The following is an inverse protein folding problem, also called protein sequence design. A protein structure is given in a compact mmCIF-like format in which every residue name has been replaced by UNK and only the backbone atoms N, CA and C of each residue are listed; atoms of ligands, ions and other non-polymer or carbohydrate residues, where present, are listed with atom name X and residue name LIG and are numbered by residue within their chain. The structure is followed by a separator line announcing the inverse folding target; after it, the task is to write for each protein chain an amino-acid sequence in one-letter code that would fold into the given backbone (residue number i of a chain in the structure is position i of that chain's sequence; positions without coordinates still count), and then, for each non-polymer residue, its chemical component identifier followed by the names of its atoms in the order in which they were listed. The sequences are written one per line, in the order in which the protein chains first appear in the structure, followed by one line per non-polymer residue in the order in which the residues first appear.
data_IF_512161699915
#
_entry.id   IF_512161699915
#
_cell.length_a   1.000
_cell.length_b   1.000
_cell.length_c   1.000
_cell.angle_alpha   90.00
_cell.angle_beta   90.00
_cell.angle_gamma   90.00
#
_symmetry.space_group_name_H-M   'P 1'
#
loop_
_entity.id
_entity.type
_entity.pdbx_description
1 polymer ?
#
# COMPACT_ATOMS: atom_id res chain seq x y z
N UNK A 1 4.96 8.68 -2.66
CA UNK A 1 4.32 7.22 -2.51
C UNK A 1 4.83 6.02 -3.16
N UNK A 2 4.60 6.66 -4.80
CA UNK A 2 4.54 5.56 -5.72
C UNK A 2 5.90 5.08 -5.95
N UNK A 3 6.92 5.82 -6.00
CA UNK A 3 8.24 5.63 -6.17
C UNK A 3 8.41 4.80 -5.39
N UNK A 4 8.85 5.09 -4.05
CA UNK A 4 8.93 4.50 -3.01
C UNK A 4 8.42 3.17 -2.84
N UNK A 5 6.69 3.15 -3.20
CA UNK A 5 6.44 1.28 -3.32
C UNK A 5 7.30 0.34 -4.09
N UNK A 6 7.62 1.24 -5.67
CA UNK A 6 8.27 0.36 -6.49
C UNK A 6 9.50 0.19 -6.02
N UNK A 7 10.65 1.39 -4.93
CA UNK A 7 12.01 0.72 -4.44
C UNK A 7 11.47 -0.37 -3.30
N UNK A 8 10.22 -0.55 -2.65
CA UNK A 8 10.39 -1.66 -1.57
C UNK A 8 9.69 -3.10 -2.45
N UNK A 9 9.14 -2.67 -4.03
CA UNK A 9 8.81 -3.84 -4.91
C UNK A 9 10.21 -4.60 -5.42
N UNK A 10 11.33 -3.76 -5.89
CA UNK A 10 12.68 -4.26 -6.31
C UNK A 10 13.33 -4.52 -4.97
N UNK A 11 13.30 -4.16 -4.26
CA UNK A 11 13.75 -4.86 -2.81
C UNK A 11 13.12 -6.21 -2.14
N UNK A 12 12.27 -6.44 -2.00
CA UNK A 12 11.53 -7.47 -1.72
C UNK A 12 11.12 -8.42 -2.45
N UNK A 13 11.24 -9.46 -2.11
CA UNK A 13 10.99 -10.53 -3.31
C UNK A 13 9.31 -10.79 -3.70
N UNK A 14 9.15 -11.22 -5.04
CA UNK A 14 7.41 -11.10 -5.43
C UNK A 14 6.06 -10.28 -4.96
N UNK A 15 7.09 -8.97 -4.96
CA UNK A 15 5.80 -7.89 -4.67
C UNK A 15 5.32 -7.26 -6.11
N UNK A 16 3.95 -6.99 -6.27
CA UNK A 16 3.14 -6.18 -7.38
C UNK A 16 3.04 -4.77 -6.83
N UNK A 17 3.11 -4.11 -7.54
CA UNK A 17 2.84 -2.17 -6.72
C UNK A 17 1.30 -1.83 -7.55
N UNK A 18 0.11 -2.34 -6.74
CA UNK A 18 -1.29 -1.25 -7.47
C UNK A 18 -1.19 -0.17 -7.51
N UNK A 19 -1.13 0.39 -8.42
CA UNK A 19 -1.14 2.17 -8.23
C UNK A 19 -2.29 2.94 -7.70
N UNK A 20 -1.61 3.57 -7.22
CA UNK A 20 -2.33 4.51 -6.82
C UNK A 20 -3.78 5.37 -7.11
N UNK A 21 -3.65 5.77 -8.30
CA UNK A 21 -4.42 6.78 -9.35
C UNK A 21 -5.71 5.69 -9.60
N UNK A 22 -5.81 4.49 -9.63
CA UNK A 22 -6.36 3.76 -9.86
C UNK A 22 -8.23 4.25 -9.47
N UNK A 23 -8.47 5.33 -8.93
CA UNK A 23 -9.73 5.97 -8.17
C UNK A 23 -10.03 6.88 -8.96
N UNK A 24 -9.22 7.78 -10.04
CA UNK A 24 -9.00 8.71 -10.21
C UNK A 24 -10.28 8.09 -12.36
N UNK A 25 -10.10 7.19 -12.86
CA UNK A 25 -10.97 7.27 -14.06
C UNK A 25 -12.29 6.64 -13.15
N UNK A 26 -13.65 6.67 -13.82
CA UNK A 26 -15.09 6.33 -13.56
C UNK A 26 -15.81 5.00 -14.07
N UNK A 27 -15.20 4.56 -15.12
CA UNK A 27 -15.17 3.43 -15.48
C UNK A 27 -14.49 2.55 -14.34
N UNK A 28 -15.41 1.47 -14.09
CA UNK A 28 -14.89 0.12 -13.38
C UNK A 28 -12.97 -0.57 -14.27
N UNK A 29 -13.48 -0.83 -15.31
CA UNK A 29 -12.50 -1.17 -16.38
C UNK A 29 -11.73 -0.72 -16.61
N UNK A 30 -11.50 0.62 -16.85
CA UNK A 30 -10.49 1.92 -17.04
C UNK A 30 -9.76 1.78 -15.38
N UNK A 31 -10.46 1.87 -14.25
CA UNK A 31 -9.56 1.80 -12.57
C UNK A 31 -9.29 0.36 -13.03
N UNK A 32 -9.64 -0.83 -13.85
CA UNK A 32 -8.68 -1.86 -13.61
C UNK A 32 -7.36 -2.01 -14.15
N UNK A 33 -7.42 -1.26 -15.42
CA UNK A 33 -6.12 -1.02 -16.38
C UNK A 33 -4.93 -0.19 -15.47
N UNK A 34 -5.74 0.82 -15.27
CA UNK A 34 -4.69 1.68 -14.34
C UNK A 34 -4.51 0.88 -13.02
N UNK A 35 -4.92 0.13 -11.72
CA UNK A 35 -4.63 -0.44 -10.69
C UNK A 35 -3.68 -1.42 -11.12
N UNK A 36 -3.54 -2.22 -12.31
CA UNK A 36 -2.56 -2.88 -12.81
C UNK A 36 -1.56 -2.43 -13.68
N UNK A 37 -1.39 -0.81 -14.11
CA UNK A 37 -0.21 -0.24 -15.07
C UNK A 37 1.38 -0.65 -14.51
N UNK A 38 1.66 -1.30 -13.42
CA UNK A 38 2.35 -1.75 -13.23
C UNK A 38 2.46 -3.46 -13.34
N UNK A 39 2.04 -3.81 -13.78
CA UNK A 39 2.22 -5.54 -13.50
C UNK A 39 2.05 -6.21 -12.42
N UNK A 40 0.81 -5.43 -11.66
CA UNK A 40 1.05 -6.13 -10.42
C UNK A 40 0.45 -7.01 -10.45
N UNK A 41 -0.35 -7.79 -11.12
CA UNK A 41 -1.28 -8.86 -10.94
C UNK A 41 -0.53 -9.99 -11.58
N UNK A 42 0.79 -10.37 -12.20
CA UNK A 42 1.68 -11.34 -12.53
C UNK A 42 1.54 -12.33 -11.85
N UNK A 43 1.47 -13.73 -12.30
CA UNK A 43 1.45 -14.88 -11.32
C UNK A 43 2.60 -14.89 -10.78
N UNK A 44 3.94 -14.25 -10.97
CA UNK A 44 4.66 -14.27 -10.32
C UNK A 44 5.12 -13.30 -8.71
N UNK A 45 3.63 -12.47 -8.56
CA UNK A 45 4.00 -11.83 -7.48
C UNK A 45 2.77 -12.26 -6.54
N UNK A 46 3.46 -12.87 -5.44
CA UNK A 46 2.87 -13.42 -4.18
C UNK A 46 1.93 -12.54 -3.27
N UNK A 47 3.00 -10.81 -3.12
CA UNK A 47 2.56 -9.86 -2.59
C UNK A 47 1.76 -8.66 -3.47
N UNK A 48 0.96 -8.11 -2.83
CA UNK A 48 0.56 -7.17 -3.05
C UNK A 48 0.84 -5.69 -2.05
N UNK A 49 0.80 -4.46 -2.66
CA UNK A 49 1.17 -3.61 -1.89
C UNK A 49 0.56 -2.04 -2.71
N UNK A 50 -0.55 -1.58 -1.87
CA UNK A 50 -1.14 -0.29 -2.72
C UNK A 50 -1.63 0.61 -1.79
N UNK A 51 -1.41 1.74 -2.01
CA UNK A 51 -1.58 3.26 -1.34
C UNK A 51 -2.86 3.81 -2.33
N UNK A 52 -3.69 4.42 -1.17
CA UNK A 52 -4.67 5.30 -2.00
C UNK A 52 -5.11 6.79 -1.09
N UNK A 53 -4.95 7.60 -1.98
CA UNK A 53 -5.14 8.92 -1.59
C UNK A 53 -6.79 9.45 -1.43
N UNK A 54 -7.07 10.01 -0.93
CA UNK A 54 -8.53 10.42 0.08
C UNK A 54 -8.80 12.41 -0.08
N UNK A 55 -9.25 12.33 -1.03
CA UNK A 55 -9.45 14.13 -1.07
C UNK A 55 -8.23 15.20 -1.32
N UNK A 56 -6.97 13.96 -1.75
CA UNK A 56 -5.99 15.22 -2.18
C UNK A 56 -4.95 14.99 -0.75
N UNK A 57 -5.44 14.70 0.50
CA UNK A 57 -5.09 15.35 1.90
C UNK A 57 -4.52 13.88 2.27
N UNK A 58 -5.73 13.00 2.56
CA UNK A 58 -5.35 11.73 3.44
C UNK A 58 -4.50 10.73 2.46
N UNK A 59 -3.39 9.74 3.20
CA UNK A 59 -2.90 8.48 2.74
C UNK A 59 -3.50 7.55 3.30
N UNK A 60 -4.23 6.35 3.13
CA UNK A 60 -4.52 5.42 3.43
C UNK A 60 -3.66 4.00 2.68
N UNK A 61 -3.16 3.07 3.42
CA UNK A 61 -2.54 1.90 2.37
C UNK A 61 -3.31 0.29 2.72
N UNK A 62 -3.56 -0.65 2.12
CA UNK A 62 -3.21 -2.32 1.71
C UNK A 62 -2.23 -2.99 1.84
N UNK A 63 -2.19 -3.95 2.01
CA UNK A 63 -1.19 -4.84 1.90
C UNK A 63 -1.92 -6.41 1.40
N UNK A 64 -1.52 -7.12 0.37
CA UNK A 64 -2.48 -8.51 0.21
C UNK A 64 -1.29 -9.28 -0.09
N UNK A 65 -1.55 -10.23 1.38
CA UNK A 65 -0.99 -11.50 1.14
C UNK A 65 -1.68 -12.32 0.12
N UNK A 66 -1.36 -13.07 -1.20
CA UNK A 66 -1.89 -13.25 -2.30
C UNK A 66 -2.62 -15.19 -1.35
N UNK A 67 -1.00 -15.97 -1.30
CA UNK A 67 -1.21 -16.94 -0.56
C UNK A 67 -2.59 -17.37 0.66
N UNK A 68 -1.84 -16.56 0.96
CA UNK A 68 -3.04 -16.71 2.82
C UNK A 68 -4.20 -15.97 2.33
N UNK A 69 -4.58 -15.63 1.46
CA UNK A 69 -5.96 -14.72 1.48
C UNK A 69 -5.98 -13.65 2.24
N UNK A 70 -4.92 -12.95 2.52
CA UNK A 70 -5.29 -11.78 3.78
C UNK A 70 -5.18 -10.28 2.79
N UNK A 71 -5.93 -9.53 3.13
CA UNK A 71 -6.01 -8.41 3.21
C UNK A 71 -5.70 -7.38 4.02
N UNK A 72 -4.56 -6.84 4.49
CA UNK A 72 -4.06 -5.94 5.81
C UNK A 72 -5.05 -4.51 5.10
N UNK A 73 -5.58 -4.01 5.73
CA UNK A 73 -6.13 -2.64 5.88
C UNK A 73 -5.34 -1.47 6.37
N UNK A 74 -5.18 -0.39 6.54
CA UNK A 74 -4.14 0.54 7.34
C UNK A 74 -5.18 2.14 6.97
N UNK A 75 -5.37 2.62 7.63
CA UNK A 75 -5.52 3.97 7.81
C UNK A 75 -4.94 4.51 9.41
N UNK A 76 -4.09 5.82 8.87
CA UNK A 76 -2.97 6.22 10.10
C UNK A 76 -4.15 6.67 10.81
N UNK A 77 -5.50 7.00 10.35
CA UNK A 77 -6.16 8.04 11.68
C UNK A 77 -7.54 7.06 12.36
N UNK A 78 -7.23 5.36 11.90
CA UNK A 78 -7.75 4.55 11.95
C UNK A 78 -9.75 4.57 12.48
N UNK A 79 -9.86 5.30 11.14
CA UNK A 79 -11.16 5.82 10.96
C UNK A 79 -11.89 4.84 10.28
N UNK A 80 -12.72 4.16 11.12
CA UNK A 80 -14.07 3.03 10.92
C UNK A 80 -14.57 2.95 9.06
N UNK A 81 -14.61 4.31 8.71
CA UNK A 81 -15.08 4.94 7.52
C UNK A 81 -14.16 4.90 6.07
N UNK A 82 -12.97 5.03 6.59
CA UNK A 82 -11.93 4.96 5.99
C UNK A 82 -12.09 3.16 5.76
N UNK A 83 -11.58 2.65 6.55
CA UNK A 83 -11.19 0.96 6.59
C UNK A 83 -12.90 0.02 5.25
N UNK A 84 -13.41 0.90 5.72
CA UNK A 84 -15.26 0.35 4.78
C UNK A 84 -14.64 1.04 3.05
N UNK A 85 -14.32 2.30 2.84
CA UNK A 85 -13.79 2.71 1.57
C UNK A 85 -12.48 1.80 1.22
N UNK A 86 -11.38 1.59 2.03
CA UNK A 86 -10.90 1.22 1.33
C UNK A 86 -10.93 -0.46 0.60
N UNK A 87 -11.61 -1.06 1.48
CA UNK A 87 -12.14 -2.48 1.74
C UNK A 87 -13.29 -2.58 0.14
N UNK A 88 -14.25 -1.59 -0.13
CA UNK A 88 -14.77 -1.01 -1.21
C UNK A 88 -14.01 -1.12 -2.09
N UNK A 89 -12.80 -0.44 -2.14
CA UNK A 89 -11.68 0.07 -3.35
C UNK A 89 -11.48 -1.50 -3.82
N UNK A 90 -10.92 -2.05 -2.92
CA UNK A 90 -10.40 -3.23 -2.83
C UNK A 90 -11.50 -4.38 -3.70
N UNK A 91 -12.15 -4.62 -3.21
CA UNK A 91 -13.42 -5.71 -4.18
C UNK A 91 -14.15 -5.25 -5.59
N UNK A 92 -13.87 -3.75 -5.14
CA UNK A 92 -14.52 -3.75 -6.62
C UNK A 92 -13.32 -3.10 -8.27
N UNK A 93 -12.28 -3.36 -7.50
CA UNK A 93 -11.04 -3.01 -8.43
C UNK A 93 -9.73 -3.92 -8.43
N UNK A 94 -9.46 -4.39 -7.43
CA UNK A 94 -8.27 -4.90 -6.93
C UNK A 94 -8.49 -6.17 -6.80
N UNK A 95 -10.01 -7.12 -6.12
CA UNK A 95 -9.78 -8.45 -6.30
C UNK A 95 -10.28 -9.43 -7.45
N UNK A 96 -11.31 -8.54 -8.57
CA UNK A 96 -11.48 -8.89 -9.95
C UNK A 96 -9.83 -9.16 -10.54
N UNK A 97 -9.11 -8.41 -10.22
CA UNK A 97 -7.58 -9.12 -10.90
C UNK A 97 -6.39 -10.22 -10.22
N UNK A 98 -6.94 -10.44 -8.74
CA UNK A 98 -6.59 -11.75 -8.65
C UNK A 98 -6.65 -12.61 -9.03
N UNK A 99 -5.97 -13.81 -8.73
CA UNK A 99 -6.15 -15.81 -9.32
C UNK A 99 -8.01 -15.77 -8.78
N UNK A 100 -8.32 -16.56 -9.61
CA UNK A 100 -9.34 -17.31 -9.72
C UNK A 100 -9.84 -17.91 -8.25
N UNK A 101 -10.93 -17.60 -8.03
CA UNK A 101 -11.16 -18.23 -6.51
C UNK A 101 -10.59 -17.52 -5.60
N UNK A 102 -9.76 -16.19 -5.12
CA UNK A 102 -8.87 -15.62 -4.60
C UNK A 102 -10.34 -14.96 -3.65
N UNK A 103 -10.78 -15.35 -2.47
CA UNK A 103 -11.92 -14.62 -1.73
C UNK A 103 -10.95 -14.42 -0.32
N UNK A 104 -10.72 -12.74 -0.09
CA UNK A 104 -10.24 -12.37 0.55
C UNK A 104 -10.65 -12.43 2.19
N UNK A 105 -10.13 -12.55 3.09
CA UNK A 105 -9.83 -12.18 4.32
C UNK A 105 -8.98 -10.45 4.73
N UNK A 106 -9.80 -9.95 5.26
CA UNK A 106 -9.92 -8.37 5.71
C UNK A 106 -9.62 -7.70 6.91
N UNK A 107 -8.14 -7.67 7.42
CA UNK A 107 -7.86 -7.42 8.65
C UNK A 107 -7.33 -5.73 9.06
N UNK A 108 -7.96 -5.38 9.45
CA UNK A 108 -7.65 -3.92 9.99
C UNK A 108 -6.41 -3.77 10.92
N UNK A 109 -5.43 -3.16 10.20
CA UNK A 109 -4.20 -2.78 11.09
C UNK A 109 -4.14 -1.36 12.06
N UNK A 110 -4.40 -2.02 13.15
CA UNK A 110 -4.26 -0.82 14.69
C UNK A 110 -3.29 -0.28 15.33
N UNK A 111 -2.42 -1.10 15.00
CA UNK A 111 -1.04 -0.96 15.97
C UNK A 111 -0.40 0.13 16.06
N UNK A 112 -0.82 1.19 14.81
CA UNK A 112 0.14 2.32 14.69
C UNK A 112 -0.90 3.45 14.52
N UNK A 113 -1.44 4.26 15.35
CA UNK A 113 -1.96 5.39 15.12
C UNK A 113 -1.10 6.66 14.99
N UNK A 114 -1.71 7.36 13.86
CA UNK A 114 -1.27 8.91 13.87
C UNK A 114 -1.03 9.53 14.79
N UNK A 115 -0.23 10.50 15.33
CA UNK A 115 0.27 11.93 16.43
C UNK A 115 0.12 12.83 15.68
N UNK A 116 0.11 13.55 14.82
CA UNK A 116 0.20 14.30 14.30
C UNK A 116 -1.09 14.38 12.73
N UNK A 117 -0.84 15.67 11.56
CA UNK A 117 -1.64 16.11 10.91
C UNK A 117 -0.75 15.69 9.94
N UNK A 118 0.22 15.45 9.46
CA UNK A 118 1.29 15.15 8.39
C UNK A 118 1.83 13.81 7.84
N UNK A 119 1.98 13.07 8.67
CA UNK A 119 2.82 11.88 8.39
C UNK A 119 1.48 10.56 7.63
N UNK A 120 0.59 11.03 7.26
CA UNK A 120 -0.01 9.66 6.67
C UNK A 120 0.39 8.89 6.17
N UNK A 121 1.33 9.80 4.70
CA UNK A 121 1.91 8.97 3.88
C UNK A 121 3.03 8.15 4.51
N UNK A 122 3.97 8.69 5.29
CA UNK A 122 5.11 7.98 6.12
C UNK A 122 4.59 6.89 6.73
N UNK A 123 3.31 7.16 7.39
CA UNK A 123 2.83 5.94 8.27
C UNK A 123 2.42 4.51 7.27
N UNK A 124 1.54 4.92 6.12
CA UNK A 124 1.60 4.04 5.42
C UNK A 124 2.56 3.39 4.94
N UNK A 125 3.83 3.66 4.15
CA UNK A 125 4.93 3.13 3.89
C UNK A 125 5.88 2.27 4.40
N UNK A 126 5.42 2.55 5.82
CA UNK A 126 6.57 1.69 7.40
C UNK A 126 5.62 0.86 7.57
N UNK A 127 4.32 1.15 7.53
CA UNK A 127 3.12 -0.60 7.79
C UNK A 127 3.36 -1.68 6.66
N UNK A 128 3.31 -0.70 5.22
CA UNK A 128 3.55 -1.87 4.32
C UNK A 128 5.29 -2.29 4.15
N UNK A 129 6.24 -1.68 4.72
CA UNK A 129 7.44 -2.81 4.94
C UNK A 129 7.47 -3.63 6.05
N UNK A 130 6.87 -3.27 7.47
CA UNK A 130 6.70 -4.17 7.81
C UNK A 130 5.99 -5.06 7.37
N UNK A 131 4.66 -4.75 6.78
CA UNK A 131 4.02 -6.17 6.45
C UNK A 131 4.40 -7.24 5.28
N UNK A 132 5.68 -6.58 4.69
CA UNK A 132 6.63 -7.09 3.29
C UNK A 132 7.45 -7.91 4.35
N UNK A 133 7.94 -7.58 5.65
CA UNK A 133 9.09 -8.01 6.43
C UNK A 133 8.43 -8.86 7.34
N UNK A 134 7.47 -9.17 7.49
CA UNK A 134 6.55 -9.97 8.87
C UNK A 134 7.27 -9.16 10.11
N UNK A 135 7.32 -8.26 10.19
CA UNK A 135 8.16 -7.59 11.81
C UNK A 135 6.70 -6.74 12.63
N UNK A 136 6.88 -6.90 13.42
CA UNK A 136 5.78 -6.18 14.38
C UNK A 136 5.68 -4.58 14.22
N UNK A 137 4.77 -4.09 14.80
CA UNK A 137 5.00 -2.63 14.88
C UNK A 137 5.85 -2.50 16.22
N UNK A 138 6.22 -1.20 16.33
CA UNK A 138 7.60 -0.50 17.34
C UNK A 138 6.86 1.17 17.78
N UNK A 139 6.75 1.19 19.01
CA UNK A 139 6.26 2.65 19.67
C UNK A 139 7.47 3.64 19.11
N UNK A 140 9.01 3.24 19.20
CA UNK A 140 9.86 3.32 18.98
C UNK A 140 9.75 3.87 17.76
N UNK A 141 9.35 3.87 16.58
CA UNK A 141 9.32 4.54 15.21
C UNK A 141 8.52 5.84 15.39
N UNK A 142 7.81 6.36 16.09
CA UNK A 142 7.71 7.69 16.23
C UNK A 142 8.97 8.67 16.49
N UNK A 143 9.65 8.06 17.44
CA UNK A 143 10.92 9.11 17.44
C UNK A 143 11.97 8.91 16.95
N UNK A 144 11.66 8.49 15.32
CA UNK A 144 12.42 8.16 14.50
C UNK A 144 12.05 8.69 12.76
N UNK A 145 10.53 9.60 13.31
CA UNK A 145 10.17 10.10 12.22
C UNK A 145 11.04 11.11 11.22
N UNK A 146 11.84 11.83 11.70
CA UNK A 146 12.96 12.60 10.81
C UNK A 146 13.55 11.80 9.84
N UNK A 147 14.34 10.45 10.77
CA UNK A 147 15.30 10.06 10.25
C UNK A 147 14.41 8.52 8.86
N UNK A 148 12.91 8.32 9.30
CA UNK A 148 12.25 7.56 8.48
C UNK A 148 11.67 8.36 7.02
N UNK A 149 11.61 9.56 7.52
CA UNK A 149 11.45 10.28 6.39
C UNK A 149 12.54 10.74 5.15
N UNK A 150 14.17 10.93 5.87
CA UNK A 150 15.25 10.76 5.21
C UNK A 150 15.43 9.49 4.15
N UNK A 151 14.80 8.65 5.01
CA UNK A 151 15.46 7.28 4.71
C UNK A 151 14.66 6.95 3.43
N UNK A 152 13.22 7.22 3.65
CA UNK A 152 12.20 7.03 1.69
C UNK A 152 12.66 7.79 1.02
N UNK A 153 12.90 9.11 1.43
CA UNK A 153 13.35 10.01 0.46
C UNK A 153 15.20 9.31 -0.70
N UNK A 154 15.39 8.77 0.25
CA UNK A 154 17.21 8.63 -0.38
C UNK A 154 16.90 7.06 -0.83
N UNK A 155 16.10 5.69 -0.82
CA UNK A 155 15.48 5.50 -1.24
C UNK A 155 15.05 5.67 -2.65
N UNK A 156 14.11 6.97 -2.46
CA UNK A 156 13.76 6.92 -3.73
C UNK A 156 14.57 7.39 -4.90
N UNK A 157 15.55 8.53 -4.44
CA UNK A 157 16.81 9.07 -4.91
C UNK A 157 17.78 7.70 -5.71
N UNK A 158 18.01 6.51 -5.23
CA UNK A 158 19.34 5.83 -5.93
C UNK A 158 17.97 5.47 -6.66
N UNK A 159 16.65 4.67 -6.17
CA UNK A 159 15.78 4.17 -7.69
C UNK A 159 15.76 5.07 -8.65
N UNK A 160 15.74 6.46 -8.59
CA UNK A 160 15.33 7.40 -9.70
C UNK A 160 16.29 7.23 -10.53
N UNK A 161 17.30 7.53 -9.85
CA UNK A 161 19.18 7.42 -10.36
C UNK A 161 19.33 6.42 -10.94
N UNK A 162 19.29 5.16 -10.68
CA UNK A 162 19.28 3.65 -11.42
C UNK A 162 18.50 3.51 -12.63
N UNK A 163 16.79 3.95 -13.08
CA UNK A 163 16.50 4.45 -13.97
C UNK A 163 16.29 5.37 -14.77
N UNK A 164 17.65 6.10 -14.86
CA UNK A 164 17.76 7.41 -15.89
C UNK A 164 18.54 6.97 -16.63
#
# INVERSE_FOLDING_TARGET
MITTMKVLAEKYTDVGVVSPSFREPKEPDRKRIVANAYKAFTPTKSKLIGALNYDGAHWVAFFIDVGNRVCILFDPLQEDMNYAKIKASIKEVVEPLLPVNTELTYDNYTSCFQQDNDNCGLWCLIVLELSLTGMPWHKGLYKLVPYLRLRFLSLCLGYVEEKR
#
